data_IF_099038922437
#
_entry.id   IF_099038922437
#
_cell.length_a   1.000
_cell.length_b   1.000
_cell.length_c   1.000
_cell.angle_alpha   90.00
_cell.angle_beta   90.00
_cell.angle_gamma   90.00
#
_symmetry.space_group_name_H-M   'P 1'
#
loop_
_entity.id
_entity.type
_entity.pdbx_description
1 polymer ?
#
# COMPACT_ATOMS: atom_id res chain seq x y z
N UNK A 1 -26.29 18.18 -25.20
CA UNK A 1 -24.67 17.95 -25.28
C UNK A 1 -24.43 17.43 -26.66
N UNK A 2 -24.12 18.45 -27.50
CA UNK A 2 -23.70 18.23 -29.33
C UNK A 2 -23.23 16.95 -29.36
N UNK A 3 -22.77 16.99 -30.92
CA UNK A 3 -22.31 15.39 -31.45
C UNK A 3 -20.73 16.02 -31.41
N UNK A 4 -20.19 17.15 -30.94
CA UNK A 4 -18.84 17.68 -30.97
C UNK A 4 -18.50 17.74 -29.66
N UNK A 5 -19.31 18.35 -28.51
CA UNK A 5 -18.98 18.16 -27.58
C UNK A 5 -18.62 16.67 -26.89
N UNK A 6 -19.73 15.58 -27.60
CA UNK A 6 -19.46 14.30 -26.96
C UNK A 6 -18.36 13.61 -27.85
N UNK A 7 -17.60 14.04 -28.81
CA UNK A 7 -16.75 13.30 -29.78
C UNK A 7 -15.19 14.18 -28.53
N UNK A 8 -15.30 15.76 -28.00
CA UNK A 8 -14.57 15.64 -27.28
C UNK A 8 -14.00 15.40 -26.24
N UNK A 9 -15.21 14.85 -25.26
CA UNK A 9 -15.32 13.70 -24.02
C UNK A 9 -14.81 11.95 -24.43
N UNK A 10 -14.91 11.97 -25.57
CA UNK A 10 -14.81 10.96 -26.06
C UNK A 10 -12.86 10.80 -26.15
N UNK A 11 -12.75 11.34 -26.77
CA UNK A 11 -11.01 11.91 -26.75
C UNK A 11 -10.43 12.22 -25.78
N UNK A 12 -10.82 13.02 -24.84
CA UNK A 12 -10.42 12.66 -23.60
C UNK A 12 -10.56 12.06 -22.85
N UNK A 13 -11.91 10.64 -23.16
CA UNK A 13 -11.57 9.34 -22.26
C UNK A 13 -10.74 8.12 -22.79
N UNK A 14 -10.49 8.23 -23.73
CA UNK A 14 -9.42 7.75 -24.64
C UNK A 14 -8.02 8.23 -24.41
N UNK A 15 -8.02 9.07 -23.77
CA UNK A 15 -6.92 9.59 -23.31
C UNK A 15 -6.58 9.42 -21.89
N UNK A 16 -7.57 9.34 -21.21
CA UNK A 16 -7.46 8.83 -19.64
C UNK A 16 -7.52 7.28 -19.73
N UNK A 17 -8.17 6.90 -20.76
CA UNK A 17 -7.59 5.33 -20.76
C UNK A 17 -6.14 4.66 -21.03
N UNK A 18 -6.04 5.75 -21.71
CA UNK A 18 -4.25 5.21 -22.55
C UNK A 18 -3.63 5.44 -21.26
N UNK A 19 -3.66 6.85 -20.64
CA UNK A 19 -2.60 7.42 -19.16
C UNK A 19 -2.89 6.03 -18.38
N UNK A 20 -3.93 5.44 -18.17
CA UNK A 20 -4.58 4.73 -16.70
C UNK A 20 -3.41 3.33 -17.47
N UNK A 21 -3.48 2.79 -19.01
CA UNK A 21 -2.67 1.74 -19.40
C UNK A 21 -1.51 1.97 -19.52
N UNK A 22 -0.95 3.32 -19.71
CA UNK A 22 0.23 3.69 -19.87
C UNK A 22 1.44 3.67 -18.55
N UNK A 23 0.52 3.81 -17.63
CA UNK A 23 0.02 3.79 -15.97
C UNK A 23 0.50 2.07 -15.52
N UNK A 24 0.03 1.18 -16.19
CA UNK A 24 0.08 -0.28 -15.96
C UNK A 24 0.79 -0.83 -17.01
N UNK A 25 1.39 -0.47 -18.43
CA UNK A 25 1.95 -1.30 -19.13
C UNK A 25 3.11 -1.40 -18.90
N UNK A 26 4.07 -0.89 -17.85
CA UNK A 26 5.49 -0.84 -17.61
C UNK A 26 6.05 -2.06 -17.10
N UNK A 27 5.96 -3.36 -17.64
CA UNK A 27 6.57 -4.20 -17.24
C UNK A 27 8.09 -4.33 -17.38
N UNK A 28 8.50 -3.80 -17.80
CA UNK A 28 9.54 -3.39 -18.11
C UNK A 28 10.48 -2.36 -16.40
N UNK A 29 9.61 -2.07 -15.99
CA UNK A 29 10.23 -1.03 -14.99
C UNK A 29 9.89 -1.52 -13.35
N UNK A 30 9.31 -2.41 -13.61
CA UNK A 30 9.51 -3.13 -12.36
C UNK A 30 10.83 -3.23 -11.42
N UNK A 31 11.65 -4.14 -12.12
CA UNK A 31 13.03 -4.10 -11.95
C UNK A 31 13.87 -2.76 -11.50
N UNK A 32 13.25 -2.11 -12.39
CA UNK A 32 14.05 -0.75 -11.90
C UNK A 32 13.43 0.17 -10.94
N UNK A 33 12.37 -0.12 -10.50
CA UNK A 33 11.71 0.08 -9.10
C UNK A 33 12.26 -0.19 -7.71
N UNK A 34 12.44 -1.35 -8.11
CA UNK A 34 12.74 -2.34 -7.01
C UNK A 34 14.82 -1.84 -6.81
N UNK A 35 15.28 -2.08 -7.82
CA UNK A 35 16.74 -1.09 -7.52
C UNK A 35 16.96 -0.10 -7.38
N UNK A 36 15.72 1.14 -7.91
CA UNK A 36 15.65 2.49 -7.18
C UNK A 36 15.35 2.11 -5.14
N UNK A 37 14.63 1.58 -5.29
CA UNK A 37 14.24 1.29 -3.56
C UNK A 37 15.51 1.25 -3.20
N UNK A 38 16.00 -0.26 -3.12
CA UNK A 38 17.26 -0.69 -2.72
C UNK A 38 18.06 0.25 -2.55
N UNK A 39 18.48 0.95 -3.46
CA UNK A 39 19.74 2.00 -3.77
C UNK A 39 19.18 3.14 -2.60
N UNK A 40 18.05 3.94 -1.91
CA UNK A 40 18.36 4.57 -1.11
C UNK A 40 17.91 4.07 0.11
N UNK A 41 17.58 2.84 0.48
CA UNK A 41 17.46 2.00 1.52
C UNK A 41 18.78 1.52 1.65
N UNK A 42 19.96 1.39 1.16
CA UNK A 42 21.33 1.14 1.39
C UNK A 42 22.09 2.13 1.34
N UNK A 43 21.49 3.64 0.76
CA UNK A 43 22.14 4.84 0.58
C UNK A 43 21.77 5.72 2.66
N UNK A 44 20.46 5.07 2.93
CA UNK A 44 20.36 5.60 3.91
C UNK A 44 21.21 4.86 5.25
N UNK A 45 20.74 3.65 5.23
CA UNK A 45 21.58 2.70 6.08
C UNK A 45 23.19 3.05 6.35
N UNK A 46 23.45 2.68 4.97
CA UNK A 46 25.28 3.23 4.97
C UNK A 46 25.75 4.25 5.84
N UNK A 47 24.82 5.67 5.80
CA UNK A 47 24.73 7.16 6.26
C UNK A 47 24.71 6.95 7.75
N UNK A 48 23.48 5.65 8.15
CA UNK A 48 23.31 5.86 9.32
C UNK A 48 24.34 4.81 10.49
N UNK A 49 25.57 4.40 9.58
CA UNK A 49 26.49 3.03 10.20
C UNK A 49 25.43 1.84 10.22
N UNK A 50 24.62 1.87 10.18
CA UNK A 50 23.88 0.00 9.74
C UNK A 50 25.09 -0.92 9.11
N UNK A 51 24.90 -2.35 9.54
CA UNK A 51 25.66 -3.40 9.09
C UNK A 51 24.61 -4.27 8.21
N UNK A 52 23.66 -3.63 7.52
CA UNK A 52 22.71 -4.63 6.74
C UNK A 52 22.77 -4.15 5.83
N UNK A 53 22.24 -5.05 4.76
CA UNK A 53 22.48 -4.92 3.05
C UNK A 53 20.54 -4.43 2.64
N UNK A 54 20.29 -3.62 1.82
CA UNK A 54 19.17 -3.43 1.40
C UNK A 54 18.87 -5.03 0.63
N UNK A 55 19.35 -5.58 -0.09
CA UNK A 55 19.43 -6.89 -0.63
C UNK A 55 18.99 -8.24 -0.06
N UNK A 56 19.16 -7.96 1.54
CA UNK A 56 18.56 -9.17 2.85
C UNK A 56 17.09 -8.67 2.71
N UNK A 57 16.80 -8.02 2.05
CA UNK A 57 15.02 -7.09 2.41
C UNK A 57 14.21 -8.53 1.11
N UNK A 58 13.04 -9.31 1.76
CA UNK A 58 12.29 -9.62 1.13
C UNK A 58 11.45 -9.35 0.66
N UNK A 59 10.80 -9.63 -0.05
CA UNK A 59 9.56 -8.58 -0.79
C UNK A 59 8.56 -8.29 0.39
N UNK A 60 8.00 -9.48 1.28
CA UNK A 60 7.03 -9.32 2.46
C UNK A 60 7.48 -7.74 3.29
N UNK A 61 9.04 -7.58 3.48
CA UNK A 61 9.50 -6.48 4.31
C UNK A 61 9.27 -5.68 3.51
N UNK A 62 9.54 -5.75 2.35
CA UNK A 62 8.61 -4.47 0.97
C UNK A 62 7.31 -4.16 1.37
N UNK A 63 6.76 -5.23 1.41
CA UNK A 63 5.15 -4.85 1.18
C UNK A 63 4.96 -4.27 2.90
N UNK A 64 5.43 -4.99 3.96
CA UNK A 64 5.02 -3.86 5.36
C UNK A 64 5.87 -2.61 5.46
N UNK A 65 6.98 -2.50 4.94
CA UNK A 65 7.34 -1.10 4.58
C UNK A 65 7.00 -0.56 4.16
N UNK A 66 5.82 -0.69 2.65
CA UNK A 66 5.28 0.44 1.71
C UNK A 66 4.21 0.68 2.56
N UNK A 67 3.13 -0.37 3.29
CA UNK A 67 2.13 -0.16 4.17
C UNK A 67 2.56 0.97 5.06
N UNK A 68 3.39 0.57 6.32
CA UNK A 68 4.03 1.38 7.37
C UNK A 68 4.00 2.58 6.89
N UNK A 69 4.74 2.92 5.33
CA UNK A 69 4.40 4.66 4.56
C UNK A 69 3.67 5.09 4.33
N UNK A 70 2.78 4.39 3.63
CA UNK A 70 2.07 4.85 2.54
C UNK A 70 0.75 5.18 3.08
N UNK A 71 0.20 4.38 4.41
CA UNK A 71 -1.17 4.31 4.89
C UNK A 71 -1.31 5.78 5.57
N UNK A 72 -0.32 6.12 5.94
CA UNK A 72 -0.47 7.64 6.90
C UNK A 72 -0.20 8.63 5.83
N UNK A 73 -0.79 9.83 6.22
CA UNK A 73 -1.14 11.10 5.43
C UNK A 73 0.41 11.99 5.75
N UNK A 74 1.60 12.03 5.70
CA UNK A 74 2.49 12.92 5.91
C UNK A 74 2.21 14.27 5.27
N UNK A 75 1.72 14.64 4.92
CA UNK A 75 1.96 16.15 4.34
C UNK A 75 2.96 16.54 3.90
N UNK A 76 3.39 15.84 3.32
CA UNK A 76 5.14 16.02 2.77
C UNK A 76 5.47 16.20 0.86
N UNK A 77 6.30 16.59 0.25
CA UNK A 77 6.50 15.79 -0.84
C UNK A 77 6.68 14.03 -0.81
N UNK A 78 6.49 14.10 -2.01
CA UNK A 78 6.53 12.40 -2.36
C UNK A 78 7.71 12.00 -1.92
N UNK A 79 8.76 13.04 -3.00
CA UNK A 79 10.39 12.58 -2.90
C UNK A 79 10.55 12.16 -1.37
N UNK A 80 10.33 13.34 -0.38
CA UNK A 80 11.09 13.01 1.17
C UNK A 80 10.30 11.71 1.74
N UNK A 81 8.69 11.52 1.36
CA UNK A 81 8.18 9.93 2.12
C UNK A 81 9.32 9.14 1.29
N UNK A 82 9.58 8.93 -0.14
CA UNK A 82 10.62 7.85 -0.31
C UNK A 82 11.67 7.93 -0.09
N UNK A 83 12.14 8.84 -0.28
CA UNK A 83 14.09 8.96 0.04
C UNK A 83 14.19 9.19 1.86
N UNK A 84 13.38 9.46 2.46
CA UNK A 84 13.60 9.97 4.56
C UNK A 84 12.55 8.66 4.99
N UNK A 85 11.37 8.84 4.46
CA UNK A 85 10.63 7.82 5.39
C UNK A 85 10.59 6.49 4.69
N UNK A 86 10.63 6.11 3.94
CA UNK A 86 10.76 4.95 3.40
C UNK A 86 11.81 3.71 3.92
N UNK A 87 13.14 4.38 3.88
CA UNK A 87 14.46 3.83 4.61
C UNK A 87 14.06 3.19 6.04
N UNK A 88 13.44 3.98 6.39
CA UNK A 88 13.24 4.13 8.08
C UNK A 88 12.32 2.67 7.87
N UNK A 89 11.26 2.89 7.51
CA UNK A 89 9.97 1.75 7.71
C UNK A 89 10.31 0.41 7.23
N UNK A 90 11.68 0.37 6.32
CA UNK A 90 12.28 -0.64 5.76
C UNK A 90 13.12 -1.25 6.29
N UNK A 91 13.67 -0.75 7.64
CA UNK A 91 14.49 -0.92 8.45
C UNK A 91 13.74 -1.62 9.66
N UNK A 92 12.66 -0.86 10.19
CA UNK A 92 11.89 -1.08 11.18
C UNK A 92 11.29 -3.00 10.63
N UNK A 93 10.69 -2.94 9.50
CA UNK A 93 10.41 -4.44 8.83
C UNK A 93 11.70 -5.63 8.64
N UNK A 94 12.09 -5.39 8.44
CA UNK A 94 13.86 -5.81 8.16
C UNK A 94 14.19 -6.76 9.85
N UNK A 95 14.03 -5.81 10.80
CA UNK A 95 14.35 -5.86 12.03
C UNK A 95 13.47 -6.87 12.76
N UNK A 96 11.63 -6.32 12.22
CA UNK A 96 10.72 -7.13 12.96
C UNK A 96 10.74 -8.36 12.06
N UNK A 97 10.80 -9.08 10.70
CA UNK A 97 11.10 -10.34 10.43
C UNK A 97 12.38 -11.28 10.80
N UNK A 98 13.19 -10.29 11.32
CA UNK A 98 14.57 -11.04 11.89
C UNK A 98 14.56 -11.51 13.34
N UNK A 99 13.32 -10.57 13.88
CA UNK A 99 13.17 -11.49 15.44
C UNK A 99 13.13 -10.44 16.46
N UNK A 100 13.51 -9.04 15.78
CA UNK A 100 12.57 -8.04 17.08
C UNK A 100 11.85 -7.75 17.40
N UNK A 101 11.44 -8.05 18.55
CA UNK A 101 9.98 -7.89 19.20
C UNK A 101 9.45 -6.11 18.96
N UNK A 102 7.87 -5.95 18.76
CA UNK A 102 7.70 -4.60 18.19
C UNK A 102 7.89 -3.43 19.24
N UNK A 103 8.15 -3.72 20.42
CA UNK A 103 8.45 -3.14 21.60
C UNK A 103 9.97 -2.49 21.33
N UNK A 104 10.74 -3.69 21.29
CA UNK A 104 11.83 -2.97 21.22
C UNK A 104 12.53 -2.22 20.01
N UNK A 105 11.67 -2.42 18.61
CA UNK A 105 11.32 -1.59 17.13
C UNK A 105 10.78 -0.09 17.42
N UNK A 106 9.48 -0.06 18.26
CA UNK A 106 9.34 1.30 18.61
C UNK A 106 9.85 1.71 19.76
N UNK A 107 10.53 1.55 20.46
CA UNK A 107 11.44 2.14 21.85
C UNK A 107 12.97 2.48 21.20
N UNK A 108 13.32 1.71 20.04
CA UNK A 108 14.50 2.08 19.07
C UNK A 108 14.52 3.09 17.85
N UNK A 109 13.65 3.25 17.27
CA UNK A 109 12.61 4.04 16.49
C UNK A 109 12.07 5.11 16.49
N UNK A 110 10.98 5.29 17.79
CA UNK A 110 10.11 6.27 17.66
C UNK A 110 10.12 6.86 18.80
N UNK A 111 10.62 8.14 18.67
CA UNK A 111 10.88 9.17 20.11
C UNK A 111 10.07 10.02 20.21
N UNK A 112 9.14 10.03 21.18
CA UNK A 112 8.87 10.98 21.48
C UNK A 112 8.92 12.43 21.82
N UNK A 113 8.22 13.81 21.94
CA UNK A 113 9.39 14.97 21.61
C UNK A 113 7.99 16.22 22.14
N UNK A 114 7.83 16.28 23.28
CA UNK A 114 6.65 16.89 23.38
C UNK A 114 5.56 16.26 23.24
N UNK A 115 4.87 16.79 22.05
CA UNK A 115 3.22 16.41 22.00
C UNK A 115 3.24 15.60 20.58
N UNK A 116 4.54 15.52 20.12
CA UNK A 116 5.01 15.15 18.68
C UNK A 116 5.94 13.80 18.79
N UNK A 117 5.61 12.74 17.88
CA UNK A 117 6.46 11.38 17.47
C UNK A 117 7.48 11.64 16.64
N UNK A 118 8.98 11.36 16.60
CA UNK A 118 9.51 11.43 15.65
C UNK A 118 10.10 10.07 15.12
N UNK A 119 10.18 9.93 13.93
CA UNK A 119 10.50 8.43 13.96
C UNK A 119 12.18 8.69 13.12
N UNK A 120 13.09 7.38 13.74
CA UNK A 120 14.63 7.87 13.20
C UNK A 120 15.27 6.58 12.60
N UNK A 121 15.98 6.57 11.46
CA UNK A 121 16.44 5.53 11.36
C UNK A 121 17.83 5.23 12.70
N UNK A 122 18.24 6.00 13.19
CA UNK A 122 19.89 6.51 14.25
C UNK A 122 19.37 7.21 14.92
N UNK A 123 19.94 7.47 15.97
CA UNK A 123 20.21 7.77 17.24
C UNK A 123 20.74 9.75 16.96
N UNK A 124 21.30 10.04 15.76
CA UNK A 124 21.48 11.69 15.33
C UNK A 124 20.82 11.22 13.50
N UNK A 125 20.57 12.17 12.60
CA UNK A 125 20.69 12.43 11.88
C UNK A 125 19.29 12.40 10.59
N UNK A 126 19.69 12.93 9.61
CA UNK A 126 19.25 13.71 8.26
C UNK A 126 18.19 12.84 8.05
N UNK A 127 17.68 11.32 8.23
CA UNK A 127 16.90 10.57 8.52
C UNK A 127 16.25 10.07 9.49
N UNK A 128 15.22 11.57 9.62
CA UNK A 128 13.88 11.26 10.42
C UNK A 128 13.05 12.66 10.34
N UNK A 129 11.61 11.82 10.22
CA UNK A 129 10.48 12.96 9.84
C UNK A 129 9.62 13.13 11.33
N UNK A 130 8.98 14.28 11.26
CA UNK A 130 8.19 14.09 12.32
C UNK A 130 6.83 14.28 11.53
N UNK A 131 5.82 13.24 12.10
CA UNK A 131 4.45 13.80 11.33
C UNK A 131 3.85 14.55 11.89
N UNK A 132 3.48 15.99 11.30
CA UNK A 132 2.86 17.03 11.41
C UNK A 132 1.50 16.89 12.44
N UNK A 133 0.76 15.50 12.38
CA UNK A 133 -0.04 15.39 13.22
C UNK A 133 0.11 14.47 14.46
N UNK A 134 1.56 13.83 14.67
CA UNK A 134 1.82 12.90 15.01
C UNK A 134 1.37 12.51 16.47
N UNK A 135 1.40 13.41 17.16
CA UNK A 135 0.21 13.00 18.54
C UNK A 135 -1.12 13.40 18.36
N UNK A 136 -1.37 13.80 17.71
CA UNK A 136 -3.71 14.20 17.29
C UNK A 136 -3.88 12.82 17.02
N UNK A 137 -3.03 12.35 15.53
CA UNK A 137 -3.62 11.06 15.01
C UNK A 137 -2.71 9.88 15.77
N UNK A 138 -2.07 9.92 16.56
CA UNK A 138 -1.49 8.59 17.46
C UNK A 138 -0.76 7.69 16.35
N UNK A 139 0.06 7.78 15.48
CA UNK A 139 1.05 7.22 14.15
C UNK A 139 1.35 5.98 15.03
N UNK A 140 2.30 6.57 16.22
CA UNK A 140 3.02 5.65 16.85
C UNK A 140 1.89 4.41 17.18
N UNK A 141 0.96 4.93 17.76
CA UNK A 141 0.06 3.52 18.39
C UNK A 141 -0.53 2.86 17.31
N UNK A 142 -0.72 3.49 16.30
CA UNK A 142 -1.06 2.77 14.92
C UNK A 142 0.10 1.98 14.36
N UNK A 143 1.27 1.99 14.20
CA UNK A 143 2.55 1.71 14.46
C UNK A 143 2.86 0.09 15.24
N UNK A 144 2.61 0.58 16.40
CA UNK A 144 2.98 -0.27 17.56
C UNK A 144 1.60 -1.20 17.52
N UNK A 145 0.07 -0.73 16.59
CA UNK A 145 -0.67 -2.33 16.85
C UNK A 145 -0.25 -3.10 15.79
N UNK A 146 -0.33 -2.22 14.32
CA UNK A 146 -0.30 -3.44 13.43
C UNK A 146 0.88 -4.10 13.44
N UNK A 147 2.33 -3.79 14.46
CA UNK A 147 3.57 -4.73 14.58
C UNK A 147 2.88 -5.89 15.48
N UNK A 148 2.31 -5.17 16.62
CA UNK A 148 1.70 -6.45 17.42
C UNK A 148 0.42 -7.31 16.88
N UNK A 149 -0.03 -6.69 16.63
CA UNK A 149 -1.00 -7.82 15.37
C UNK A 149 -0.42 -8.67 14.47
N UNK A 150 0.16 -8.47 13.87
CA UNK A 150 1.27 -9.47 13.03
C UNK A 150 1.98 -10.20 13.79
N UNK A 151 2.23 -10.03 15.07
CA UNK A 151 2.74 -11.53 15.57
C UNK A 151 1.81 -12.49 15.19
N UNK A 152 1.08 -12.60 15.29
CA UNK A 152 -0.31 -13.55 15.35
C UNK A 152 -0.20 -14.28 14.10
N UNK A 153 0.53 -13.59 13.08
CA UNK A 153 0.61 -14.14 11.59
C UNK A 153 2.20 -13.80 10.97
N UNK A 154 3.18 -14.50 12.07
CA UNK A 154 4.47 -15.12 11.69
C UNK A 154 5.21 -13.89 11.77
N UNK A 155 4.77 -12.30 12.08
CA UNK A 155 5.66 -11.02 11.72
C UNK A 155 4.83 -10.96 10.12
N UNK A 156 4.39 -11.16 9.34
CA UNK A 156 4.28 -10.73 8.00
C UNK A 156 2.71 -10.07 7.89
N UNK A 157 2.52 -8.97 7.02
CA UNK A 157 1.59 -8.58 6.00
C UNK A 157 0.81 -9.69 5.41
N UNK A 158 1.84 -9.91 4.63
CA UNK A 158 1.20 -10.93 3.40
C UNK A 158 1.01 -11.83 3.99
N UNK A 159 1.18 -12.89 5.09
CA UNK A 159 0.31 -13.74 6.03
C UNK A 159 -0.64 -13.59 6.59
N UNK A 160 -0.97 -12.47 6.53
CA UNK A 160 -2.14 -11.44 7.58
C UNK A 160 -3.66 -11.61 6.30
N UNK A 161 -3.24 -10.85 5.18
CA UNK A 161 -3.66 -10.67 3.95
C UNK A 161 -4.30 -11.84 3.88
N UNK A 162 -3.02 -13.16 2.96
CA UNK A 162 -3.71 -14.33 2.87
C UNK A 162 -4.85 -15.13 3.75
N UNK A 163 -4.77 -15.21 4.74
CA UNK A 163 -5.49 -16.04 5.69
C UNK A 163 -6.79 -14.55 5.83
N UNK A 164 -7.12 -13.43 5.84
CA UNK A 164 -8.29 -13.10 6.18
C UNK A 164 -8.59 -12.90 4.63
N UNK A 165 -8.28 -13.31 3.23
CA UNK A 165 -9.02 -13.50 1.76
C UNK A 165 -9.19 -14.51 1.66
N UNK A 166 -8.52 -15.70 2.54
CA UNK A 166 -9.12 -17.08 2.21
C UNK A 166 -9.93 -17.12 2.87
N UNK A 167 -10.62 -16.76 4.32
CA UNK A 167 -11.58 -16.96 4.71
C UNK A 167 -12.41 -16.04 4.35
N UNK A 168 -12.56 -15.20 4.05
CA UNK A 168 -13.68 -14.94 3.64
C UNK A 168 -13.99 -14.98 1.88
N UNK A 169 -15.73 -14.32 2.14
CA UNK A 169 -16.44 -14.73 0.69
C UNK A 169 -15.99 -14.58 -0.60
N UNK A 170 -16.11 -15.29 -1.36
CA UNK A 170 -15.68 -15.43 -3.04
C UNK A 170 -16.09 -13.75 -3.50
N UNK A 171 -17.23 -12.84 -3.60
CA UNK A 171 -17.95 -12.08 -3.72
C UNK A 171 -17.98 -10.74 -3.35
N UNK A 172 -17.27 -10.80 -1.69
CA UNK A 172 -16.74 -10.06 -1.54
C UNK A 172 -15.53 -9.39 -0.53
N UNK A 173 -14.52 -10.45 -0.72
CA UNK A 173 -13.10 -10.79 0.13
C UNK A 173 -12.36 -9.34 0.09
N UNK A 174 -12.55 -8.65 -1.15
CA UNK A 174 -11.79 -7.18 -1.41
C UNK A 174 -11.88 -6.30 -0.02
N UNK A 175 -13.27 -6.40 -0.09
CA UNK A 175 -13.77 -5.60 1.11
C UNK A 175 -14.01 -5.68 2.06
N UNK A 176 -13.69 -7.18 2.72
CA UNK A 176 -13.41 -8.06 3.96
C UNK A 176 -11.83 -7.37 4.17
N UNK A 177 -10.79 -8.16 3.18
CA UNK A 177 -9.44 -7.67 3.15
C UNK A 177 -9.47 -6.34 3.36
N UNK A 178 -10.41 -4.91 2.93
CA UNK A 178 -10.01 -3.80 2.97
C UNK A 178 -10.26 -3.44 4.63
N UNK A 179 -11.83 -3.85 4.92
CA UNK A 179 -11.76 -3.71 6.85
C UNK A 179 -11.02 -4.46 7.61
N UNK A 180 -10.11 -5.68 7.59
CA UNK A 180 -9.13 -6.27 8.05
C UNK A 180 -8.06 -5.30 8.20
N UNK A 181 -7.29 -5.11 7.21
CA UNK A 181 -6.24 -4.10 7.09
C UNK A 181 -6.63 -2.89 7.69
N UNK A 182 -7.61 -2.41 7.21
CA UNK A 182 -7.96 -0.64 8.18
C UNK A 182 -7.94 -1.09 9.45
N UNK A 183 -8.87 -2.67 10.23
CA UNK A 183 -8.89 -2.52 11.37
C UNK A 183 -7.33 -2.70 12.15
N UNK A 184 -6.61 -3.31 11.49
CA UNK A 184 -5.35 -4.03 11.35
C UNK A 184 -4.27 -2.81 12.28
N UNK A 185 -4.72 -1.15 11.41
CA UNK A 185 -4.11 -0.14 11.79
C UNK A 185 -4.53 1.05 12.32
N UNK A 186 -5.92 1.14 12.11
CA UNK A 186 -6.61 2.28 12.21
C UNK A 186 -7.71 2.17 13.63
N UNK A 187 -8.04 0.27 13.80
CA UNK A 187 -9.33 0.27 14.83
C UNK A 187 -8.62 -0.19 15.94
N UNK A 188 -8.36 1.11 16.78
CA UNK A 188 -7.64 1.79 18.06
C UNK A 188 -8.63 1.97 19.16
N UNK A 189 -9.29 1.11 20.23
CA UNK A 189 -10.17 1.51 21.03
C UNK A 189 -12.26 1.64 20.55
N UNK A 190 -11.96 1.06 19.74
CA UNK A 190 -13.35 1.11 18.96
C UNK A 190 -13.92 2.27 17.82
N UNK A 191 -12.61 3.49 18.38
CA UNK A 191 -13.00 4.40 17.32
C UNK A 191 -12.59 4.21 15.51
N UNK A 192 -13.74 4.23 14.86
CA UNK A 192 -13.68 3.54 13.09
C UNK A 192 -13.68 5.34 12.65
N UNK A 193 -12.45 5.56 12.41
CA UNK A 193 -12.11 6.55 11.14
C UNK A 193 -12.92 6.27 9.82
N UNK A 194 -14.29 6.54 9.54
CA UNK A 194 -14.63 6.14 8.66
C UNK A 194 -13.82 6.99 7.20
N UNK A 195 -13.45 5.72 6.48
CA UNK A 195 -12.78 5.50 4.95
C UNK A 195 -11.20 6.85 5.26
N UNK A 196 -10.29 6.03 5.49
CA UNK A 196 -8.57 6.38 4.77
C UNK A 196 -8.98 5.86 3.65
N UNK A 197 -8.91 6.99 2.56
CA UNK A 197 -8.23 6.62 1.14
C UNK A 197 -6.83 6.36 0.87
N UNK A 198 -6.03 6.60 1.86
CA UNK A 198 -5.00 5.40 1.39
C UNK A 198 -4.63 4.17 1.70
N UNK A 199 -5.77 3.84 2.76
CA UNK A 199 -5.72 2.22 2.54
C UNK A 199 -6.38 1.45 1.59
N UNK A 200 -7.16 2.15 1.06
CA UNK A 200 -7.97 1.99 -0.05
C UNK A 200 -7.20 1.62 -1.64
N UNK A 201 -6.43 3.05 -1.31
CA UNK A 201 -5.47 2.82 -2.20
C UNK A 201 -3.87 2.04 -2.43
N UNK A 202 -3.21 2.04 -1.32
CA UNK A 202 -2.44 0.87 -1.13
C UNK A 202 -2.81 -0.35 -1.41
N UNK A 203 -4.41 -1.22 -1.23
CA UNK A 203 -5.03 -2.29 -1.58
C UNK A 203 -4.90 -2.11 -2.95
N UNK A 204 -5.30 -1.60 -3.65
CA UNK A 204 -5.82 -1.41 -4.86
C UNK A 204 -3.62 -1.62 -5.84
N UNK A 205 -2.76 -0.74 -5.22
CA UNK A 205 -1.49 -1.11 -5.50
C UNK A 205 -1.15 -2.46 -5.45
N UNK A 206 -1.69 -2.89 -4.56
CA UNK A 206 -1.38 -4.60 -4.30
C UNK A 206 -1.99 -5.41 -4.90
N UNK A 207 -3.11 -5.02 -5.75
CA UNK A 207 -3.97 -6.30 -6.41
C UNK A 207 -3.38 -5.67 -8.13
N UNK A 208 -3.28 -4.18 -8.30
CA UNK A 208 -3.29 -3.61 -10.10
C UNK A 208 -2.23 -3.10 -10.20
N UNK A 209 -1.51 -2.69 -9.00
CA UNK A 209 -0.41 -1.36 -8.80
C UNK A 209 0.76 -2.50 -9.97
N UNK A 210 1.87 -1.36 -10.82
CA UNK A 210 2.42 -2.01 -11.37
C UNK A 210 3.50 -2.37 -10.13
N UNK A 211 3.93 -1.37 -9.54
CA UNK A 211 4.97 -1.28 -8.49
C UNK A 211 5.32 -1.63 -7.47
N UNK A 212 4.37 -2.16 -7.08
CA UNK A 212 3.93 -2.77 -5.22
C UNK A 212 3.33 -4.36 -5.54
N UNK A 213 2.70 -4.60 -6.49
CA UNK A 213 1.81 -5.84 -6.92
C UNK A 213 3.32 -7.03 -7.28
N UNK A 214 4.51 -6.77 -7.57
CA UNK A 214 5.56 -7.90 -7.26
C UNK A 214 5.55 -7.96 -6.65
N UNK A 215 5.61 -6.73 -5.54
CA UNK A 215 6.46 -7.64 -4.37
C UNK A 215 5.27 -8.59 -3.26
N UNK A 216 4.24 -8.44 -4.17
CA UNK A 216 3.05 -9.05 -2.83
C UNK A 216 3.31 -10.39 -3.84
N UNK A 217 3.13 -10.73 -5.54
CA UNK A 217 3.26 -12.23 -5.97
C UNK A 217 4.62 -12.59 -5.62
N UNK A 218 5.50 -11.95 -5.64
CA UNK A 218 6.70 -12.94 -5.18
C UNK A 218 6.49 -13.23 -3.68
N UNK A 219 6.20 -12.31 -2.67
CA UNK A 219 6.22 -12.83 -1.18
C UNK A 219 4.92 -14.16 -1.25
N UNK A 220 3.82 -13.94 -2.01
CA UNK A 220 3.11 -15.27 -2.05
C UNK A 220 3.66 -16.58 -2.58
N UNK A 221 4.94 -16.87 -2.88
CA UNK A 221 5.20 -17.81 -3.13
C UNK A 221 5.99 -18.75 -1.91
N UNK A 222 6.13 -18.09 -1.09
CA UNK A 222 6.18 -18.52 0.36
C UNK A 222 5.18 -19.10 1.27
N UNK A 223 4.09 -18.80 0.85
CA UNK A 223 3.00 -19.01 1.27
C UNK A 223 2.12 -20.41 1.10
N UNK A 224 2.60 -21.39 0.79
CA UNK A 224 2.05 -22.34 -0.53
C UNK A 224 0.78 -22.45 0.84
N UNK A 225 0.46 -22.61 1.84
CA UNK A 225 -0.92 -23.45 2.44
C UNK A 225 -2.16 -22.55 2.22
N UNK A 226 -1.99 -21.66 1.66
CA UNK A 226 -2.75 -20.35 1.00
C UNK A 226 -3.73 -20.74 -0.38
N UNK A 227 -3.87 -21.57 -0.76
CA UNK A 227 -3.96 -22.32 -2.26
C UNK A 227 -5.32 -21.26 -2.80
N UNK A 228 -6.10 -21.31 -2.09
CA UNK A 228 -7.07 -20.43 -2.97
C UNK A 228 -7.04 -19.20 -2.66
N UNK A 229 -6.59 -18.50 -1.30
CA UNK A 229 -6.62 -17.06 -1.81
C UNK A 229 -5.10 -16.92 -2.50
N UNK A 230 -4.16 -17.47 -2.66
CA UNK A 230 -3.33 -17.20 -3.66
C UNK A 230 -3.58 -17.10 -4.96
N UNK A 231 -4.84 -18.17 -5.59
CA UNK A 231 -5.10 -18.28 -6.88
C UNK A 231 -6.00 -16.50 -6.87
N UNK A 232 -6.90 -16.31 -6.13
CA UNK A 232 -7.28 -15.08 -6.15
C UNK A 232 -6.47 -13.64 -5.67
N UNK A 233 -5.71 -13.57 -5.78
CA UNK A 233 -4.15 -12.29 -5.64
C UNK A 233 -3.60 -12.78 -6.77
N UNK A 234 -2.81 -13.64 -7.27
CA UNK A 234 -2.61 -13.60 -9.01
C UNK A 234 -2.90 -13.62 -10.28
N UNK A 235 -4.36 -14.00 -10.33
CA UNK A 235 -5.50 -13.34 -11.17
C UNK A 235 -6.36 -12.37 -9.92
N UNK A 236 -6.33 -10.86 -9.75
CA UNK A 236 -7.39 -10.72 -9.28
C UNK A 236 -8.38 -10.20 -10.34
N UNK A 237 -8.39 -10.11 -11.05
CA UNK A 237 -9.22 -9.27 -12.09
C UNK A 237 -10.60 -9.59 -12.48
N UNK A 238 -11.12 -10.90 -11.95
CA UNK A 238 -12.67 -11.00 -11.74
C UNK A 238 -13.32 -10.47 -10.19
N UNK A 239 -12.50 -9.58 -9.84
CA UNK A 239 -12.45 -9.63 -8.04
C UNK A 239 -12.44 -7.83 -8.05
N UNK A 240 -11.79 -6.83 -9.24
CA UNK A 240 -11.76 -5.61 -9.53
C UNK A 240 -12.98 -4.82 -9.23
N UNK A 241 -13.92 -5.51 -9.61
CA UNK A 241 -15.57 -4.69 -9.64
C UNK A 241 -15.76 -4.43 -7.74
N UNK A 242 -15.09 -5.24 -7.30
CA UNK A 242 -15.23 -5.03 -5.87
C UNK A 242 -14.49 -3.10 -4.89
N UNK A 243 -13.41 -3.47 -6.07
CA UNK A 243 -12.69 -2.04 -5.55
C UNK A 243 -13.49 -0.82 -5.96
N UNK A 244 -14.21 -0.98 -6.84
CA UNK A 244 -15.36 0.25 -7.49
C UNK A 244 -16.17 1.37 -6.56
N UNK A 245 -15.93 2.17 -6.36
CA UNK A 245 -16.39 3.17 -5.16
C UNK A 245 -17.49 3.37 -6.53
N UNK A 246 -18.62 4.30 -6.11
CA UNK A 246 -19.67 4.62 -6.83
C UNK A 246 -19.42 5.14 -7.41
N UNK A 247 -18.22 6.04 -7.38
CA UNK A 247 -18.20 7.00 -9.00
C UNK A 247 -17.25 6.60 -10.14
N UNK A 248 -16.57 5.05 -10.03
CA UNK A 248 -16.17 4.31 -10.64
C UNK A 248 -17.45 3.48 -11.44
N UNK A 249 -18.40 3.05 -10.50
CA UNK A 249 -19.58 2.52 -10.99
C UNK A 249 -20.43 3.98 -12.30
N UNK A 250 -20.30 5.24 -11.25
CA UNK A 250 -20.98 6.47 -12.13
C UNK A 250 -20.41 6.43 -13.36
N UNK A 251 -18.52 6.11 -13.69
CA UNK A 251 -17.89 6.11 -14.68
C UNK A 251 -18.26 4.95 -15.73
N UNK A 252 -18.62 3.67 -15.36
CA UNK A 252 -18.77 2.75 -16.25
C UNK A 252 -20.53 2.77 -16.40
N UNK A 253 -21.43 3.02 -15.76
CA UNK A 253 -23.17 3.37 -16.32
C UNK A 253 -22.21 4.99 -17.40
N UNK A 254 -22.59 5.97 -16.86
CA UNK A 254 -21.63 7.02 -17.86
C UNK A 254 -21.32 6.46 -19.49
N UNK A 255 -20.07 5.76 -19.00
CA UNK A 255 -19.66 4.70 -19.99
C UNK A 255 -21.19 3.90 -21.22
N UNK A 256 -21.19 2.87 -20.25
CA UNK A 256 -22.09 2.40 -20.90
C UNK A 256 -23.26 2.92 -21.61
N UNK A 257 -23.71 3.92 -20.90
CA UNK A 257 -24.72 4.93 -21.35
C UNK A 257 -24.61 5.93 -22.63
N UNK A 258 -23.20 6.35 -22.88
CA UNK A 258 -22.65 7.24 -24.16
C UNK A 258 -22.69 6.22 -25.07
N UNK A 259 -22.20 4.48 -24.89
CA UNK A 259 -21.74 3.76 -25.97
C UNK A 259 -22.86 3.34 -26.55
N UNK A 260 -24.03 3.06 -25.98
CA UNK A 260 -25.21 2.51 -26.15
C UNK A 260 -25.82 3.68 -26.93
N UNK A 261 -25.63 4.72 -26.46
CA UNK A 261 -26.48 5.82 -27.35
C UNK A 261 -25.90 6.34 -28.84
N UNK A 262 -24.59 5.46 -29.09
CA UNK A 262 -23.75 5.58 -30.12
C UNK A 262 -23.97 4.62 -31.49
N UNK A 263 -24.26 3.28 -30.63
CA UNK A 263 -24.72 2.28 -31.26
C UNK A 263 -26.25 1.98 -31.60
N UNK A 264 -27.22 2.39 -30.98
CA UNK A 264 -28.38 2.51 -31.38
C UNK A 264 -28.64 3.36 -32.56
N UNK A 265 -29.33 2.95 -33.81
CA UNK A 265 -29.51 3.36 -34.93
C UNK A 265 -30.21 4.90 -34.47
N UNK A 266 -30.33 6.11 -34.93
CA UNK A 266 -31.34 7.06 -34.66
C UNK A 266 -32.85 6.28 -35.31
N UNK A 267 -33.47 6.23 -33.81
CA UNK A 267 -35.05 6.37 -34.29
C UNK A 267 -35.39 7.82 -35.85
#
# INVERSE_FOLDING_TARGET
>A
MDAKEKEKLFRLWKFFAWMDDARQGLKENDRWIDKWHRCVINKAWKLCDLNDDADDLTSADMVLAHWLTYIFDYQMPTEDVWNKIFPIMAYMAFRYRKGDTYTKIIDEHIFQRDNNFEFRLCKKGEFSFKHRFGGKHGLNRMVKKTLKELEGYGRSLVAFMLEKSNNAAEHEWVRTLYGELYTLTYGVNGEIYWWHKRCWSALRDYLKGPMYRIYVCDALKEFKSYRSAIEKWSNPEPYLYQLELPGDIWNTEFFNRIYDDFIAPPH
#
